data_IF_466765558769
#
_entry.id   IF_466765558769
#
_cell.length_a   1.000
_cell.length_b   1.000
_cell.length_c   1.000
_cell.angle_alpha   90.00
_cell.angle_beta   90.00
_cell.angle_gamma   90.00
#
_symmetry.space_group_name_H-M   'P 1'
#
loop_
_entity.id
_entity.type
_entity.pdbx_description
1 polymer ?
#
# COMPACT_ATOMS: atom_id res chain seq x y z
N UNK A 1 -16.34 14.92 -22.70
CA UNK A 1 -16.19 14.95 -21.55
C UNK A 1 -14.32 14.94 -21.11
N UNK A 2 -14.22 15.24 -20.92
CA UNK A 2 -12.43 15.61 -20.38
C UNK A 2 -12.15 14.38 -19.22
N UNK A 3 -11.65 13.18 -19.94
CA UNK A 3 -11.82 12.22 -18.80
C UNK A 3 -9.83 12.75 -18.16
N UNK A 4 -10.05 13.46 -16.74
CA UNK A 4 -8.98 13.45 -16.36
C UNK A 4 -8.75 12.29 -15.17
N UNK A 5 -7.46 12.04 -15.51
CA UNK A 5 -7.54 10.60 -15.32
C UNK A 5 -6.51 10.99 -13.88
N UNK A 6 -6.69 10.24 -12.42
CA UNK A 6 -5.56 11.27 -11.56
C UNK A 6 -4.55 10.21 -11.70
N UNK A 7 -3.20 11.28 -11.28
CA UNK A 7 -1.75 10.56 -11.12
C UNK A 7 -1.45 10.49 -10.02
N UNK A 8 -1.14 8.93 -9.16
CA UNK A 8 -0.77 8.32 -8.11
C UNK A 8 0.23 8.48 -7.78
N UNK A 9 1.27 8.18 -7.01
CA UNK A 9 2.75 7.62 -7.23
C UNK A 9 2.67 5.80 -6.87
N UNK A 10 3.33 5.09 -7.66
CA UNK A 10 3.40 3.82 -7.07
C UNK A 10 4.98 4.22 -6.42
N UNK A 11 4.61 2.81 -5.33
CA UNK A 11 5.89 2.70 -4.62
C UNK A 11 6.23 0.82 -3.96
N UNK A 12 7.22 1.12 -3.79
CA UNK A 12 7.90 -0.49 -3.38
C UNK A 12 8.00 -0.39 -2.03
N UNK A 13 7.00 -1.07 -0.93
CA UNK A 13 7.41 -1.55 0.74
C UNK A 13 8.13 -2.23 0.66
N UNK A 14 9.10 -2.14 1.27
CA UNK A 14 10.18 -3.55 1.90
C UNK A 14 10.04 -3.14 3.25
N UNK A 15 8.83 -4.45 3.41
CA UNK A 15 9.00 -4.77 5.19
C UNK A 15 8.59 -6.41 5.65
N UNK A 16 8.91 -6.51 7.26
CA UNK A 16 8.70 -7.69 7.70
C UNK A 16 7.15 -8.25 7.91
N UNK A 17 7.08 -9.11 7.12
CA UNK A 17 5.41 -9.81 6.99
C UNK A 17 5.50 -11.27 7.95
N UNK A 18 4.80 -11.24 8.68
CA UNK A 18 4.58 -12.21 9.66
C UNK A 18 3.97 -13.51 9.41
N UNK A 19 2.88 -13.25 8.31
CA UNK A 19 2.29 -14.25 7.23
C UNK A 19 3.40 -15.15 6.64
N UNK A 20 4.45 -14.58 6.43
CA UNK A 20 5.57 -16.01 5.92
C UNK A 20 6.44 -16.35 6.44
N UNK A 21 6.47 -16.08 7.51
CA UNK A 21 6.64 -17.03 8.66
C UNK A 21 6.64 -18.20 8.37
N UNK A 22 6.57 -19.30 7.84
CA UNK A 22 5.74 -20.98 7.94
C UNK A 22 6.49 -21.56 9.02
N UNK A 23 7.01 -21.73 9.13
CA UNK A 23 8.08 -22.27 10.66
C UNK A 23 9.26 -21.22 11.48
N UNK A 24 8.65 -20.86 12.30
CA UNK A 24 9.41 -20.43 13.80
C UNK A 24 10.08 -21.13 14.46
N UNK A 25 11.72 -21.11 14.31
CA UNK A 25 12.54 -22.29 14.71
C UNK A 25 13.11 -21.15 16.27
N UNK A 26 13.80 -21.51 16.72
CA UNK A 26 14.52 -20.84 17.99
C UNK A 26 15.30 -20.14 17.30
N UNK A 27 15.64 -20.38 16.18
CA UNK A 27 17.07 -19.54 15.80
C UNK A 27 16.39 -18.75 14.31
N UNK A 28 15.26 -18.86 14.41
CA UNK A 28 14.81 -17.50 13.14
C UNK A 28 13.25 -17.18 13.55
N UNK A 29 13.93 -16.22 14.53
CA UNK A 29 12.44 -15.05 15.32
C UNK A 29 11.74 -14.47 14.82
N UNK A 30 13.04 -13.51 13.37
CA UNK A 30 12.51 -12.98 13.22
C UNK A 30 11.57 -12.81 11.53
N UNK A 31 10.24 -12.30 11.18
CA UNK A 31 9.61 -12.57 10.04
C UNK A 31 10.24 -12.54 8.77
N UNK A 32 10.47 -12.94 7.58
CA UNK A 32 11.32 -12.63 6.19
C UNK A 32 11.47 -11.06 6.19
N UNK A 33 11.90 -10.52 5.33
CA UNK A 33 11.79 -9.03 4.43
C UNK A 33 11.06 -9.57 3.29
N UNK A 34 10.07 -8.63 3.18
CA UNK A 34 9.44 -9.44 1.60
C UNK A 34 9.19 -7.77 1.14
N UNK A 35 8.60 -7.77 -0.06
CA UNK A 35 8.80 -6.55 -0.97
C UNK A 35 6.89 -6.63 -1.51
N UNK A 36 6.62 -5.61 -1.22
CA UNK A 36 5.05 -5.26 -1.84
C UNK A 36 5.05 -3.98 -2.68
N UNK A 37 4.07 -4.68 -3.49
CA UNK A 37 4.18 -2.98 -5.11
C UNK A 37 2.66 -2.69 -4.75
N UNK A 38 2.20 -1.29 -4.65
CA UNK A 38 1.10 -0.63 -4.45
C UNK A 38 1.34 0.87 -4.90
N UNK A 39 -0.32 1.84 -4.16
CA UNK A 39 0.11 3.02 -3.99
C UNK A 39 -0.44 3.43 -2.46
N UNK A 40 0.28 4.21 -2.03
CA UNK A 40 -0.26 4.70 -0.48
C UNK A 40 -1.26 5.69 -0.85
N UNK A 41 -2.22 5.12 0.16
CA UNK A 41 -3.82 5.68 0.50
C UNK A 41 -3.74 6.60 1.55
N UNK A 42 -3.17 6.41 2.38
CA UNK A 42 -3.20 7.09 3.81
C UNK A 42 -1.39 6.51 4.30
N UNK A 43 -0.92 7.36 5.40
CA UNK A 43 0.30 7.41 5.98
C UNK A 43 0.52 7.95 6.89
N UNK A 44 0.36 7.66 7.89
CA UNK A 44 1.26 8.69 9.12
C UNK A 44 2.47 8.35 9.86
N UNK A 45 2.28 8.55 10.99
CA UNK A 45 3.97 7.90 12.38
C UNK A 45 3.76 6.86 12.48
N UNK A 46 2.97 5.99 12.55
CA UNK A 46 2.06 4.64 13.16
C UNK A 46 2.23 3.26 11.62
N UNK A 47 1.64 3.95 10.52
CA UNK A 47 1.38 2.80 9.53
C UNK A 47 1.47 3.72 8.32
N UNK A 48 1.16 2.41 6.99
CA UNK A 48 1.30 2.84 6.12
C UNK A 48 0.03 2.12 5.58
N UNK A 49 -0.76 2.85 5.04
CA UNK A 49 -1.93 1.81 4.06
C UNK A 49 -1.84 1.83 2.35
N UNK A 50 -1.64 0.87 2.11
CA UNK A 50 -0.51 0.35 0.75
C UNK A 50 -1.76 -0.45 -0.17
N UNK A 51 -2.43 0.41 -1.22
CA UNK A 51 -2.85 -0.55 -2.17
C UNK A 51 -2.52 -1.84 -3.05
N UNK A 52 -2.60 -2.74 -3.38
CA UNK A 52 -1.68 -3.52 -4.00
C UNK A 52 -2.14 -4.43 -5.42
N UNK A 53 -3.92 -4.84 -5.32
CA UNK A 53 -4.59 -4.82 -6.83
C UNK A 53 -5.35 -3.72 -6.98
N UNK A 54 -5.52 -3.96 -8.88
CA UNK A 54 -6.27 -3.09 -9.27
C UNK A 54 -7.52 -2.63 -8.93
N UNK A 55 -8.62 -1.88 -9.41
CA UNK A 55 -10.09 -1.38 -9.41
C UNK A 55 -10.87 -2.02 -10.03
N UNK A 56 -11.75 -2.28 -9.29
CA UNK A 56 -13.11 -2.08 -10.19
C UNK A 56 -14.06 -1.39 -9.68
N UNK A 57 -14.65 -0.51 -11.04
CA UNK A 57 -15.43 0.77 -10.63
C UNK A 57 -14.86 1.48 -9.71
N UNK A 58 -14.11 1.92 -9.71
CA UNK A 58 -13.12 3.07 -9.27
C UNK A 58 -12.80 2.41 -7.43
N UNK A 59 -13.33 1.39 -7.18
CA UNK A 59 -12.61 0.81 -5.82
C UNK A 59 -11.94 -0.04 -6.00
N UNK A 60 -10.54 0.02 -4.58
CA UNK A 60 -9.52 -0.87 -4.53
C UNK A 60 -10.00 -2.39 -4.48
N UNK A 61 -9.71 -3.31 -4.64
CA UNK A 61 -10.08 -5.04 -4.27
C UNK A 61 -9.42 -5.54 -3.05
N UNK A 62 -7.83 -5.08 -3.04
CA UNK A 62 -6.99 -5.26 -1.94
C UNK A 62 -6.40 -4.15 -1.43
N UNK A 63 -6.53 -3.69 -0.24
CA UNK A 63 -5.20 -2.86 0.89
C UNK A 63 -4.51 -3.77 1.95
N UNK A 64 -3.77 -3.34 2.27
CA UNK A 64 -3.20 -3.83 3.35
C UNK A 64 -2.49 -3.00 4.21
N UNK A 65 -2.65 -2.84 5.60
CA UNK A 65 -1.92 -1.63 7.00
C UNK A 65 -0.71 -2.25 6.93
N UNK A 66 0.63 -1.74 7.13
CA UNK A 66 1.90 -1.72 7.15
C UNK A 66 2.37 -0.97 8.40
N UNK A 67 2.53 -1.64 9.41
CA UNK A 67 3.29 -0.70 10.75
C UNK A 67 4.81 -0.48 10.22
N UNK A 68 5.30 0.94 11.23
CA UNK A 68 6.37 1.50 10.72
C UNK A 68 7.39 0.84 11.08
N UNK A 69 7.37 0.45 12.10
CA UNK A 69 8.05 -0.42 12.68
C UNK A 69 8.59 -1.33 11.72
N UNK A 70 7.46 -2.15 11.25
CA UNK A 70 8.44 -3.37 10.33
C UNK A 70 8.57 -2.78 8.82
N UNK A 71 8.63 -1.77 8.38
CA UNK A 71 8.72 -1.21 6.60
C UNK A 71 10.58 -0.80 7.30
N UNK A 72 11.40 -1.72 6.74
CA UNK A 72 12.67 -1.26 6.41
C UNK A 72 12.65 -0.01 5.72
N UNK A 73 12.22 0.13 4.17
CA UNK A 73 12.14 1.02 3.15
C UNK A 73 11.05 1.24 2.47
N UNK A 74 11.07 2.20 1.79
CA UNK A 74 9.66 2.82 0.84
C UNK A 74 10.58 3.64 -0.51
N UNK A 75 10.31 2.66 -1.57
CA UNK A 75 10.82 3.27 -2.85
C UNK A 75 9.68 3.50 -3.75
N UNK A 76 9.71 4.87 -3.82
CA UNK A 76 9.00 5.40 -5.45
C UNK A 76 9.52 4.60 -6.39
N UNK A 77 8.45 3.81 -7.07
CA UNK A 77 9.15 3.29 -8.28
C UNK A 77 8.23 4.07 -9.75
N UNK A 78 7.28 4.67 -9.24
CA UNK A 78 6.88 5.10 -10.74
C UNK A 78 5.11 6.37 -9.95
N UNK A 79 4.68 6.22 -11.01
CA UNK A 79 3.12 7.32 -11.20
C UNK A 79 1.99 5.97 -12.22
N UNK A 80 0.90 5.70 -11.83
CA UNK A 80 -0.25 5.30 -12.08
C UNK A 80 -1.19 6.18 -12.73
N UNK A 81 -1.65 6.16 -13.78
CA UNK A 81 -2.70 6.88 -14.11
C UNK A 81 -4.33 6.01 -13.40
N UNK A 82 -4.98 7.05 -12.68
CA UNK A 82 -6.20 5.96 -12.07
C UNK A 82 -7.92 6.87 -12.78
N UNK A 83 -8.98 6.38 -12.72
CA UNK A 83 -10.31 6.80 -13.40
C UNK A 83 -10.72 7.99 -12.21
N UNK A 84 -10.90 8.92 -12.99
CA UNK A 84 -11.36 10.23 -12.28
C UNK A 84 -12.51 9.54 -11.24
N UNK A 85 -13.20 8.62 -11.20
CA UNK A 85 -14.20 7.94 -10.24
C UNK A 85 -13.67 7.45 -9.66
N UNK A 86 -12.71 7.20 -9.13
CA UNK A 86 -11.33 6.23 -8.63
C UNK A 86 -11.76 7.19 -6.56
N UNK A 87 -12.47 5.88 -5.87
CA UNK A 87 -12.62 6.13 -4.26
C UNK A 87 -12.09 5.15 -3.73
N UNK A 88 -10.94 5.82 -2.79
CA UNK A 88 -10.23 4.92 -1.97
C UNK A 88 -10.69 5.31 -0.44
N UNK A 89 -10.63 4.31 0.49
CA UNK A 89 -10.90 4.29 2.00
C UNK A 89 -9.67 5.17 2.18
N UNK A 90 -10.20 6.56 2.26
CA UNK A 90 -8.86 7.71 2.69
C UNK A 90 -8.26 8.94 1.85
N UNK A 91 -8.64 9.27 0.70
CA UNK A 91 -8.10 9.97 -0.44
C UNK A 91 -9.33 11.30 -0.55
N UNK A 92 -10.40 11.00 0.34
CA UNK A 92 -11.62 12.24 0.57
C UNK A 92 -12.70 11.25 0.94
N UNK A 93 -13.20 11.77 1.80
CA UNK A 93 -13.74 13.37 2.14
C UNK A 93 -13.05 14.00 3.34
N UNK A 94 -12.41 14.87 3.61
CA UNK A 94 -11.82 15.58 4.24
C UNK A 94 -13.08 16.64 4.13
N UNK A 95 -14.38 16.63 4.20
CA UNK A 95 -15.14 17.27 4.19
C UNK A 95 -16.00 16.98 5.70
N UNK A 96 -15.74 17.43 6.58
CA UNK A 96 -15.97 17.17 8.08
C UNK A 96 -15.48 17.74 8.79
#
# INVERSE_FOLDING_TARGET
>A
MRKTKIKVPLVAVIWRDACHAMNPTRDSIEPPWVVDCGFVIKENKDHIVLVRQFFDDGFPRHSMTILRSNIKWVQKVGTVSLPDHFRSPGLGDEDE
#
